data_IF_678624131257
#
_entry.id   IF_678624131257
#
_cell.length_a   1.000
_cell.length_b   1.000
_cell.length_c   1.000
_cell.angle_alpha   90.00
_cell.angle_beta   90.00
_cell.angle_gamma   90.00
#
_symmetry.space_group_name_H-M   'P 1'
#
loop_
_entity.id
_entity.type
_entity.pdbx_description
1 polymer ?
#
# COMPACT_ATOMS: atom_id res chain seq x y z
N UNK A 1 -31.17 -3.57 16.38
CA UNK A 1 -29.57 -3.25 16.33
C UNK A 1 -29.31 -2.25 17.01
N UNK A 2 -27.95 -2.64 17.76
CA UNK A 2 -27.15 -2.19 18.65
C UNK A 2 -26.62 -0.80 18.01
N UNK A 3 -27.07 0.33 18.92
CA UNK A 3 -26.68 1.82 18.38
C UNK A 3 -25.21 2.15 18.09
N UNK A 4 -24.12 1.53 18.37
CA UNK A 4 -23.01 1.12 18.08
C UNK A 4 -22.81 0.55 16.17
N UNK A 5 -23.28 -0.07 16.20
CA UNK A 5 -23.21 -1.31 14.77
C UNK A 5 -23.77 -0.12 14.01
N UNK A 6 -25.28 0.45 14.39
CA UNK A 6 -25.52 1.47 13.07
C UNK A 6 -24.80 2.54 12.98
N UNK A 7 -23.89 3.21 14.25
CA UNK A 7 -23.33 3.87 14.17
C UNK A 7 -21.64 4.07 12.76
N UNK A 8 -21.17 2.54 13.42
CA UNK A 8 -20.60 2.54 12.59
C UNK A 8 -20.48 2.21 10.90
N UNK A 9 -21.65 1.27 10.84
CA UNK A 9 -22.18 1.25 9.27
C UNK A 9 -22.68 2.73 9.14
N UNK A 10 -23.13 3.64 9.46
CA UNK A 10 -23.24 4.94 8.55
C UNK A 10 -22.58 5.63 8.33
N UNK A 11 -20.82 5.51 9.36
CA UNK A 11 -20.16 6.19 9.00
C UNK A 11 -18.41 5.39 8.63
N UNK A 12 -19.25 3.67 7.84
CA UNK A 12 -17.98 3.05 7.83
C UNK A 12 -17.11 3.64 6.76
N UNK A 13 -16.76 4.13 6.16
CA UNK A 13 -15.92 5.08 5.24
C UNK A 13 -14.99 6.08 5.95
N UNK A 14 -15.20 6.43 7.15
CA UNK A 14 -14.66 7.31 7.78
C UNK A 14 -13.69 6.65 9.28
N UNK A 15 -14.30 5.02 9.22
CA UNK A 15 -13.67 4.40 9.90
C UNK A 15 -12.24 3.51 9.49
N UNK A 16 -12.91 3.72 7.89
CA UNK A 16 -11.79 3.16 6.62
C UNK A 16 -10.80 4.12 6.49
N UNK A 17 -11.10 5.31 6.96
CA UNK A 17 -10.14 6.48 6.84
C UNK A 17 -9.29 6.34 7.89
N UNK A 18 -9.56 6.63 8.89
CA UNK A 18 -8.86 6.39 10.05
C UNK A 18 -7.74 5.07 9.87
N UNK A 19 -8.46 4.10 9.68
CA UNK A 19 -7.51 2.68 9.25
C UNK A 19 -6.61 3.31 8.48
N UNK A 20 -6.72 3.67 7.32
CA UNK A 20 -5.43 3.33 6.11
C UNK A 20 -5.12 4.67 6.55
N UNK A 21 -5.22 5.82 7.18
CA UNK A 21 -4.28 7.03 7.84
C UNK A 21 -3.31 6.11 9.05
N UNK A 22 -3.98 5.02 9.55
CA UNK A 22 -2.97 4.90 10.81
C UNK A 22 -1.72 3.63 10.13
N UNK A 23 -2.43 3.00 8.94
CA UNK A 23 -1.94 1.73 8.35
C UNK A 23 -0.74 2.24 7.51
N UNK A 24 -0.85 3.32 7.26
CA UNK A 24 0.19 3.99 6.51
C UNK A 24 1.63 4.95 7.21
N UNK A 25 1.18 5.81 8.11
CA UNK A 25 1.63 6.47 8.89
C UNK A 25 1.96 5.74 10.40
N UNK A 26 1.83 4.68 10.81
CA UNK A 26 2.70 3.86 11.47
C UNK A 26 3.96 3.07 11.09
N UNK A 27 4.15 2.65 10.15
CA UNK A 27 5.09 2.07 9.49
C UNK A 27 6.20 2.96 9.20
N UNK A 28 5.92 4.34 8.64
CA UNK A 28 7.28 5.00 8.53
C UNK A 28 7.41 6.16 10.50
N UNK A 29 6.54 5.76 11.14
CA UNK A 29 7.00 6.38 12.53
C UNK A 29 8.05 5.31 13.49
N UNK A 30 7.54 3.51 12.75
CA UNK A 30 8.67 2.88 13.62
C UNK A 30 10.48 3.32 13.50
N UNK A 31 10.93 3.16 12.02
CA UNK A 31 12.39 3.39 11.78
C UNK A 31 12.68 4.85 12.99
N UNK A 32 11.62 5.78 12.96
CA UNK A 32 12.26 7.44 13.66
C UNK A 32 11.97 7.09 15.44
N UNK A 33 10.62 5.78 15.44
CA UNK A 33 11.33 5.60 16.99
C UNK A 33 12.43 4.99 17.66
N UNK A 34 12.64 4.15 16.46
CA UNK A 34 14.20 3.48 16.19
C UNK A 34 15.33 4.71 17.04
N UNK A 35 15.28 5.34 15.81
CA UNK A 35 16.08 6.45 15.69
C UNK A 35 16.31 6.65 17.30
N UNK A 36 14.96 7.24 18.15
CA UNK A 36 15.54 8.26 19.11
C UNK A 36 15.44 6.84 20.03
N UNK A 37 15.57 5.94 19.92
CA UNK A 37 15.82 4.53 21.30
C UNK A 37 14.14 4.28 21.88
N UNK A 38 13.37 4.36 21.43
CA UNK A 38 11.85 3.96 22.10
C UNK A 38 11.47 2.74 21.49
N UNK A 39 12.37 1.87 21.53
CA UNK A 39 12.50 0.46 21.21
C UNK A 39 11.01 -0.49 21.11
N UNK A 40 10.56 -0.08 22.61
CA UNK A 40 9.47 -1.18 22.99
C UNK A 40 8.09 -0.63 21.76
N UNK A 41 7.84 0.56 21.74
CA UNK A 41 7.06 1.35 20.38
C UNK A 41 7.46 1.16 19.15
N UNK A 42 8.74 0.97 18.97
CA UNK A 42 9.27 0.72 17.32
C UNK A 42 8.75 -0.84 17.16
N UNK A 43 9.19 -1.79 18.27
CA UNK A 43 8.86 -3.37 18.09
C UNK A 43 7.43 -3.27 18.40
N UNK A 44 6.55 -2.59 18.97
CA UNK A 44 5.22 -3.08 18.44
C UNK A 44 4.57 -3.13 17.50
N UNK A 45 5.17 -1.67 16.76
CA UNK A 45 4.58 -1.39 15.42
C UNK A 45 5.33 -2.45 14.37
N UNK A 46 6.58 -2.98 14.69
CA UNK A 46 6.95 -3.82 13.35
C UNK A 46 6.12 -5.27 13.62
N UNK A 47 6.43 -5.82 14.54
CA UNK A 47 5.32 -7.26 14.75
C UNK A 47 3.74 -7.02 14.43
N UNK A 48 2.94 -5.66 14.66
CA UNK A 48 1.68 -5.65 14.12
C UNK A 48 1.56 -5.89 12.18
N UNK A 49 2.78 -5.21 11.65
CA UNK A 49 2.65 -5.76 10.54
C UNK A 49 3.35 -6.69 9.65
N UNK A 50 3.88 -6.99 10.52
CA UNK A 50 4.55 -8.37 10.07
C UNK A 50 3.62 -9.33 9.66
N UNK A 51 2.61 -9.36 10.19
CA UNK A 51 1.01 -10.28 10.20
C UNK A 51 0.83 -9.81 8.57
N UNK A 52 1.33 -9.07 7.95
CA UNK A 52 0.78 -8.46 6.68
C UNK A 52 1.94 -8.43 6.01
N UNK A 53 2.73 -8.21 6.13
CA UNK A 53 4.14 -8.16 5.21
C UNK A 53 5.13 -8.37 5.85
N UNK A 54 5.91 -9.45 4.63
CA UNK A 54 6.97 -9.97 5.10
C UNK A 54 8.40 -9.01 5.16
N UNK A 55 8.27 -7.92 5.15
CA UNK A 55 9.24 -6.77 5.37
C UNK A 55 10.24 -6.98 5.17
N UNK A 56 11.02 -7.46 4.08
CA UNK A 56 12.63 -7.56 3.91
C UNK A 56 13.18 -6.25 3.17
N UNK A 57 14.53 -5.60 4.33
CA UNK A 57 14.59 -4.98 4.33
C UNK A 57 15.11 -4.52 3.03
N UNK A 58 15.79 -5.50 1.57
CA UNK A 58 16.18 -5.13 0.33
C UNK A 58 14.77 -4.85 -0.24
N UNK A 59 13.83 -5.01 -0.03
CA UNK A 59 12.09 -4.31 -0.47
C UNK A 59 11.57 -3.30 -0.16
N UNK A 60 12.13 -2.58 0.59
CA UNK A 60 11.74 -1.54 2.30
C UNK A 60 12.67 -0.12 1.66
N UNK A 61 11.76 0.85 1.79
CA UNK A 61 12.47 2.14 2.19
C UNK A 61 12.93 2.35 3.74
N UNK A 62 13.83 3.53 4.11
CA UNK A 62 14.56 3.34 5.06
C UNK A 62 14.63 4.89 5.39
N UNK A 63 14.55 4.80 6.90
CA UNK A 63 14.91 6.42 7.36
C UNK A 63 15.91 6.22 8.45
N UNK A 64 16.96 6.67 8.85
CA UNK A 64 17.77 6.70 9.85
C UNK A 64 18.80 5.47 9.94
N UNK A 65 18.38 4.90 8.96
CA UNK A 65 19.37 3.47 8.52
C UNK A 65 18.71 2.10 8.92
N UNK A 66 17.26 2.31 9.05
CA UNK A 66 16.27 1.99 9.61
C UNK A 66 15.05 1.18 8.22
N UNK A 67 14.62 0.52 8.09
CA UNK A 67 13.82 0.11 7.37
C UNK A 67 12.26 0.46 7.65
N UNK A 68 11.32 0.72 6.91
CA UNK A 68 10.12 1.05 7.26
C UNK A 68 9.49 -0.24 7.75
N UNK A 69 8.04 0.10 8.15
CA UNK A 69 7.65 -1.16 8.84
C UNK A 69 6.72 -1.96 7.80
N UNK A 70 6.55 -1.55 6.61
CA UNK A 70 6.10 -2.21 5.54
C UNK A 70 7.61 -2.59 4.05
N UNK A 71 7.21 -3.21 3.05
CA UNK A 71 7.81 -2.94 1.64
C UNK A 71 7.26 -2.24 0.84
N UNK A 72 7.97 -1.39 0.30
CA UNK A 72 7.91 -0.86 -0.82
C UNK A 72 6.07 -0.37 -0.95
N UNK A 73 6.27 -1.72 -1.83
CA UNK A 73 4.96 -2.32 -2.55
C UNK A 73 4.16 -1.53 -2.06
N UNK A 74 3.66 -2.40 -0.26
CA UNK A 74 2.46 -2.22 0.34
C UNK A 74 2.52 -1.01 0.41
N UNK A 75 3.26 0.15 1.19
CA UNK A 75 3.06 1.22 0.93
C UNK A 75 2.37 1.84 0.24
N UNK A 76 2.69 1.93 -1.18
CA UNK A 76 1.73 2.91 -2.52
C UNK A 76 0.61 1.93 -2.66
N UNK A 77 0.72 1.04 -2.62
CA UNK A 77 -0.80 -0.13 -2.56
C UNK A 77 -1.48 1.18 -1.50
N UNK A 78 -1.36 0.82 -0.17
CA UNK A 78 -2.43 1.37 0.52
C UNK A 78 -2.71 3.06 0.89
N UNK A 79 -1.10 3.45 0.06
CA UNK A 79 -1.11 4.91 0.03
C UNK A 79 -2.49 5.29 -0.68
N UNK A 80 -2.09 4.78 -1.87
CA UNK A 80 -3.22 5.17 -3.12
C UNK A 80 -4.55 5.01 -2.97
N UNK A 81 -4.63 4.00 -2.08
CA UNK A 81 -6.08 3.69 -1.31
C UNK A 81 -6.57 4.66 -0.54
N UNK A 82 -6.00 4.87 0.25
CA UNK A 82 -5.83 6.13 1.43
C UNK A 82 -6.25 7.64 0.35
N UNK A 83 -5.66 7.53 -0.84
CA UNK A 83 -6.18 9.07 -1.78
C UNK A 83 -7.08 9.02 -2.41
N UNK A 84 -7.35 7.59 -2.94
CA UNK A 84 -8.99 7.59 -3.39
C UNK A 84 -9.71 7.42 -2.19
N UNK A 85 -9.84 7.25 -1.31
CA UNK A 85 -10.55 6.87 -0.29
C UNK A 85 -10.84 9.11 0.19
N UNK A 86 -9.91 9.44 0.19
CA UNK A 86 -9.90 10.86 0.49
C UNK A 86 -11.15 11.63 -1.03
N UNK A 87 -10.42 10.94 -1.82
CA UNK A 87 -11.33 11.70 -3.34
C UNK A 87 -12.60 11.54 -3.57
N UNK A 88 -12.98 10.25 -3.23
CA UNK A 88 -14.66 9.66 -3.12
C UNK A 88 -14.95 10.08 -1.90
N UNK A 89 -14.40 10.72 -0.62
CA UNK A 89 -14.97 11.47 0.45
C UNK A 89 -15.55 12.78 0.01
N UNK A 90 -14.44 13.45 -0.75
CA UNK A 90 -14.57 15.04 -1.41
C UNK A 90 -15.46 14.95 -2.66
N UNK A 91 -15.40 14.33 -3.61
CA UNK A 91 -16.32 13.90 -4.70
C UNK A 91 -16.95 12.84 -4.78
N UNK A 92 -18.26 12.88 -5.78
CA UNK A 92 -19.16 11.68 -6.23
C UNK A 92 -18.57 11.08 -7.55
N UNK A 93 -17.58 10.31 -6.65
CA UNK A 93 -16.68 9.16 -7.87
C UNK A 93 -17.78 7.92 -8.41
N UNK A 94 -17.94 7.20 -9.49
CA UNK A 94 -18.50 6.33 -9.99
C UNK A 94 -17.33 4.98 -9.90
N UNK A 95 -18.79 3.65 -9.30
CA UNK A 95 -17.40 2.80 -9.32
C UNK A 95 -17.17 1.81 -10.51
N UNK A 96 -15.45 1.84 -10.17
CA UNK A 96 -14.56 1.10 -11.48
C UNK A 96 -15.63 0.14 -11.58
N UNK A 97 -15.22 -0.71 -13.00
CA UNK A 97 -15.63 -2.07 -13.58
C UNK A 97 -14.67 -2.79 -13.24
N UNK A 98 -15.32 -3.82 -13.07
CA UNK A 98 -14.45 -5.28 -13.15
C UNK A 98 -13.40 -5.45 -13.86
N UNK A 99 -13.60 -5.66 -15.07
CA UNK A 99 -12.72 -5.44 -16.29
C UNK A 99 -11.39 -4.39 -16.13
N UNK A 100 -12.04 -3.22 -15.60
CA UNK A 100 -10.90 -1.92 -15.30
C UNK A 100 -9.77 -2.70 -14.14
N UNK A 101 -10.52 -3.31 -13.44
CA UNK A 101 -9.98 -3.86 -11.73
C UNK A 101 -8.67 -4.89 -12.60
N UNK A 102 -9.62 -5.36 -12.88
CA UNK A 102 -8.40 -6.88 -13.41
C UNK A 102 -7.23 -5.54 -14.66
N UNK A 103 -7.41 -5.03 -15.27
CA UNK A 103 -6.52 -3.87 -16.42
C UNK A 103 -5.52 -3.26 -14.74
N UNK A 104 -5.50 -2.91 -13.96
CA UNK A 104 -4.84 -2.00 -13.23
C UNK A 104 -4.00 -3.33 -12.39
N UNK A 105 -4.39 -4.63 -12.16
CA UNK A 105 -4.28 -5.56 -11.68
C UNK A 105 -3.03 -5.58 -12.42
N UNK A 106 -3.01 -5.98 -13.52
CA UNK A 106 -1.64 -6.60 -14.75
C UNK A 106 -0.65 -6.30 -14.07
N UNK A 107 -0.33 -4.84 -13.97
CA UNK A 107 1.53 -4.59 -14.03
C UNK A 107 1.90 -5.15 -12.45
N UNK A 108 1.11 -4.98 -11.30
CA UNK A 108 1.52 -5.49 -10.41
C UNK A 108 1.79 -6.89 -9.82
N UNK A 109 0.23 -8.19 -10.68
CA UNK A 109 0.47 -9.17 -10.86
C UNK A 109 1.64 -9.47 -11.90
N UNK A 110 2.27 -9.07 -12.86
CA UNK A 110 3.76 -9.66 -13.58
C UNK A 110 4.54 -8.94 -12.54
N UNK A 111 4.60 -8.22 -12.19
CA UNK A 111 6.15 -7.36 -11.48
C UNK A 111 6.02 -8.74 -9.97
N UNK A 112 5.17 -8.25 -9.01
CA UNK A 112 4.88 -9.48 -8.33
C UNK A 112 4.91 -11.02 -8.41
N UNK A 113 3.89 -11.43 -9.19
CA UNK A 113 3.80 -12.97 -9.92
C UNK A 113 4.77 -13.37 -10.30
N UNK A 114 5.99 -12.87 -10.84
CA UNK A 114 7.12 -13.58 -11.79
C UNK A 114 7.96 -13.21 -10.55
N UNK A 115 8.23 -12.35 -9.44
CA UNK A 115 9.06 -12.24 -8.38
C UNK A 115 8.46 -13.61 -7.30
N UNK A 116 7.35 -13.72 -7.20
CA UNK A 116 6.91 -15.24 -6.72
C UNK A 116 7.23 -16.14 -7.56
N UNK A 117 7.10 -16.42 -8.75
CA UNK A 117 7.36 -17.56 -9.57
C UNK A 117 8.62 -17.60 -9.51
N UNK A 118 9.85 -17.08 -9.29
CA UNK A 118 11.40 -17.14 -8.95
C UNK A 118 11.94 -17.46 -8.01
N UNK A 119 10.88 -16.95 -7.08
CA UNK A 119 11.59 -17.63 -5.45
C UNK A 119 11.04 -18.99 -5.60
N UNK A 120 9.99 -19.41 -5.86
CA UNK A 120 9.65 -21.09 -6.27
C UNK A 120 10.41 -21.64 -6.83
N UNK A 121 11.05 -21.24 -8.62
CA UNK A 121 11.28 -22.25 -9.24
C UNK A 121 13.14 -22.20 -8.81
N UNK A 122 13.50 -20.73 -8.47
CA UNK A 122 14.69 -20.88 -8.03
C UNK A 122 15.22 -21.06 -7.23
N UNK A 123 14.38 -21.60 -6.02
CA UNK A 123 14.52 -22.01 -4.77
C UNK A 123 15.93 -23.07 -4.42
N UNK A 124 16.07 -24.29 -5.66
CA UNK A 124 17.35 -24.88 -5.76
C UNK A 124 18.67 -24.64 -5.99
N UNK A 125 18.51 -23.45 -6.29
CA UNK A 125 19.67 -23.09 -7.01
C UNK A 125 20.51 -21.71 -6.56
N UNK A 126 19.54 -21.15 -6.00
CA UNK A 126 20.41 -19.62 -5.70
C UNK A 126 19.79 -18.51 -6.39
N UNK A 127 19.68 -18.98 -7.65
CA UNK A 127 19.94 -17.80 -9.04
C UNK A 127 18.39 -17.61 -9.02
N UNK A 128 17.98 -16.44 -8.48
CA UNK A 128 17.10 -15.92 -8.24
C UNK A 128 17.21 -15.28 -9.23
N UNK A 129 16.28 -14.98 -10.63
CA UNK A 129 16.13 -14.61 -11.84
C UNK A 129 15.35 -13.14 -11.85
N UNK A 130 14.99 -12.92 -10.64
CA UNK A 130 14.20 -11.75 -11.07
C UNK A 130 13.77 -11.37 -9.60
N UNK A 131 13.85 -9.57 -9.62
CA UNK A 131 13.35 -9.31 -8.27
C UNK A 131 13.21 -7.89 -8.65
N UNK A 132 12.04 -7.25 -8.12
CA UNK A 132 11.32 -6.15 -8.34
C UNK A 132 12.37 -5.21 -7.80
N UNK A 133 12.67 -3.97 -8.68
CA UNK A 133 13.27 -2.58 -7.32
C UNK A 133 12.52 -1.43 -6.76
N UNK A 134 12.95 -0.81 -6.13
CA UNK A 134 11.54 -0.22 -5.26
C UNK A 134 10.95 1.07 -6.07
N UNK A 135 11.57 1.38 -7.42
CA UNK A 135 11.19 1.87 -8.04
C UNK A 135 9.42 1.31 -8.49
N UNK A 136 9.54 0.11 -9.13
CA UNK A 136 8.97 -0.70 -9.65
C UNK A 136 7.44 -1.21 -8.71
N UNK A 137 8.05 -1.57 -7.68
CA UNK A 137 7.21 -1.53 -6.87
C UNK A 137 6.43 -0.27 -6.38
N UNK A 138 6.75 0.79 -6.15
CA UNK A 138 5.92 1.99 -5.97
C UNK A 138 5.00 2.52 -7.25
N UNK A 139 5.46 1.70 -8.46
CA UNK A 139 5.01 2.24 -10.10
C UNK A 139 3.33 0.87 -9.82
N UNK A 140 4.10 0.06 -9.66
CA UNK A 140 3.19 -1.24 -9.58
C UNK A 140 1.79 -1.11 -8.54
N UNK A 141 2.41 -0.86 -7.40
CA UNK A 141 1.58 -0.62 -5.83
C UNK A 141 0.76 0.45 -6.40
N UNK A 142 1.14 1.38 -6.71
CA UNK A 142 0.70 2.55 -6.92
C UNK A 142 -1.13 2.74 -7.63
N UNK A 143 -0.33 1.91 -8.80
CA UNK A 143 -1.61 1.33 -10.05
C UNK A 143 -3.05 0.61 -9.45
N UNK A 144 -2.08 -0.11 -8.94
CA UNK A 144 -2.92 -1.74 -8.31
C UNK A 144 -3.82 -0.91 -7.28
N UNK A 145 -3.47 -0.24 -6.15
CA UNK A 145 -4.03 0.41 -5.36
C UNK A 145 -5.15 1.15 -5.28
N UNK A 146 -4.31 2.46 -6.78
CA UNK A 146 -5.25 3.08 -7.18
C UNK A 146 -7.09 2.61 -7.36
N UNK A 147 -6.61 1.39 -8.82
CA UNK A 147 -7.73 0.65 -9.08
C UNK A 147 -8.49 -0.16 -8.21
N UNK A 148 -8.00 -0.89 -6.99
CA UNK A 148 -8.79 -1.23 -6.14
C UNK A 148 -9.31 -0.69 -5.16
N UNK A 149 -9.10 0.26 -4.74
CA UNK A 149 -10.03 1.57 -3.88
C UNK A 149 -10.82 2.49 -5.04
N UNK A 150 -10.46 2.60 -6.12
CA UNK A 150 -11.62 3.32 -7.00
C UNK A 150 -12.81 2.00 -7.67
N UNK A 151 -12.65 0.82 -7.10
CA UNK A 151 -13.68 -0.34 -7.32
C UNK A 151 -14.39 -0.50 -6.06
N UNK A 152 -13.66 -0.21 -4.70
CA UNK A 152 -14.46 -0.52 -3.54
C UNK A 152 -15.38 0.68 -2.88
N UNK A 153 -14.17 1.65 -2.78
CA UNK A 153 -14.45 3.13 -2.17
C UNK A 153 -16.07 3.56 -2.40
N UNK A 154 -16.29 4.04 -3.74
CA UNK A 154 -17.71 4.43 -4.54
C UNK A 154 -18.66 3.49 -3.97
N UNK A 155 -18.66 2.39 -4.47
CA UNK A 155 -19.37 1.16 -3.95
C UNK A 155 -19.98 0.98 -2.89
N UNK A 156 -18.84 1.17 -1.72
CA UNK A 156 -19.58 1.50 0.02
C UNK A 156 -20.45 2.84 0.16
N UNK A 157 -19.94 3.66 -0.81
CA UNK A 157 -20.41 4.79 -0.54
C UNK A 157 -22.08 5.24 -1.12
N UNK A 158 -22.10 4.50 -2.02
CA UNK A 158 -23.41 4.22 -2.97
C UNK A 158 -24.43 3.12 -1.89
N UNK A 159 -24.13 2.12 -1.35
CA UNK A 159 -24.91 1.32 -0.46
C UNK A 159 -25.38 2.47 0.86
N UNK A 160 -24.21 2.85 1.09
CA UNK A 160 -24.06 3.79 2.66
C UNK A 160 -25.49 4.53 2.42
N UNK A 161 -25.54 5.29 1.11
CA UNK A 161 -26.63 6.39 0.45
C UNK A 161 -27.89 5.25 0.51
N UNK A 162 -28.33 4.36 -0.10
CA UNK A 162 -29.27 3.64 -0.92
C UNK A 162 -29.98 2.78 0.60
N UNK A 163 -28.78 2.33 1.25
CA UNK A 163 -29.48 1.90 3.17
C UNK A 163 -30.13 3.46 3.38
N UNK A 164 -29.63 4.72 3.67
CA UNK A 164 -30.43 5.81 3.86
C UNK A 164 -31.54 6.05 3.57
N UNK A 165 -31.78 5.60 1.93
CA UNK A 165 -32.99 5.96 1.48
C UNK A 165 -34.13 4.81 1.77
N UNK A 166 -33.54 3.55 1.62
CA UNK A 166 -34.48 2.28 1.78
C UNK A 166 -35.01 2.15 3.05
N UNK A 167 -34.40 2.75 4.19
CA UNK A 167 -35.01 2.81 5.65
C UNK A 167 -35.24 3.84 5.75
N UNK A 168 -35.62 4.67 4.65
CA UNK A 168 -37.14 6.01 5.05
C UNK A 168 -38.39 5.68 3.89
N UNK A 169 -37.95 4.78 2.55
CA UNK A 169 -38.96 4.48 1.59
C UNK A 169 -39.18 3.30 0.96
N UNK A 170 -38.51 2.29 1.86
CA UNK A 170 -38.96 0.96 1.35
C UNK A 170 -38.90 0.02 0.03
N UNK A 171 -37.46 0.80 -0.65
CA UNK A 171 -36.97 0.79 -2.10
C UNK A 171 -36.21 -0.84 -1.95
N UNK A 172 -36.25 -1.41 -2.92
CA UNK A 172 -34.94 -2.44 -3.35
C UNK A 172 -33.51 -1.85 -4.28
N UNK A 173 -32.96 -2.91 -3.83
CA UNK A 173 -31.31 -2.41 -3.74
C UNK A 173 -31.20 -3.12 -5.24
N UNK A 174 -30.22 -1.80 -5.81
CA UNK A 174 -30.12 -1.97 -7.17
C UNK A 174 -28.20 -2.28 -7.22
N UNK A 175 -28.24 -3.20 -7.83
CA UNK A 175 -26.79 -3.56 -8.18
C UNK A 175 -26.39 -2.44 -9.23
N UNK A 176 -24.71 -1.96 -8.57
CA UNK A 176 -24.83 -1.26 -9.67
C UNK A 176 -23.24 -1.43 -10.84
N UNK A 177 -23.88 -1.80 -12.16
CA UNK A 177 -22.56 -1.74 -13.04
C UNK A 177 -21.88 -0.56 -13.22
N UNK A 178 -20.41 -0.90 -12.42
CA UNK A 178 -19.34 -0.41 -13.55
C UNK A 178 -18.96 -0.68 -14.33
N UNK A 179 -18.70 0.73 -14.99
CA UNK A 179 -18.71 1.14 -16.40
C UNK A 179 -17.50 1.51 -16.44
N UNK A 180 -16.81 2.64 -15.79
CA UNK A 180 -15.73 3.57 -16.25
C UNK A 180 -14.47 3.41 -15.77
N UNK A 181 -13.81 3.74 -16.46
CA UNK A 181 -12.33 3.35 -16.75
C UNK A 181 -11.18 4.04 -15.40
N UNK A 182 -11.64 5.76 -15.16
CA UNK A 182 -11.02 6.54 -14.14
C UNK A 182 -9.34 6.65 -14.26
N UNK A 183 -9.03 6.44 -15.40
CA UNK A 183 -7.37 6.92 -16.05
C UNK A 183 -6.70 8.22 -15.41
N UNK A 184 -7.74 8.89 -15.57
CA UNK A 184 -7.15 10.42 -15.03
C UNK A 184 -7.15 10.64 -13.57
N UNK A 185 -7.80 9.76 -12.88
CA UNK A 185 -7.74 10.18 -11.17
C UNK A 185 -6.57 9.06 -11.30
N UNK A 186 -6.07 7.58 -11.82
CA UNK A 186 -5.15 7.31 -11.55
C UNK A 186 -3.73 7.89 -11.93
N UNK A 187 -3.87 8.29 -13.19
CA UNK A 187 -2.20 9.36 -13.61
C UNK A 187 -2.13 10.56 -12.56
N UNK A 188 -3.22 11.13 -11.95
CA UNK A 188 -3.04 11.99 -10.53
C UNK A 188 -2.25 11.08 -9.52
N UNK A 189 -2.85 10.64 -9.40
CA UNK A 189 -2.40 9.36 -7.73
C UNK A 189 -1.03 9.11 -8.38
N UNK A 190 -0.62 8.68 -9.73
CA UNK A 190 0.42 8.09 -9.69
C UNK A 190 1.36 9.63 -9.84
N UNK A 191 1.29 10.20 -10.19
CA UNK A 191 2.22 11.94 -10.03
C UNK A 191 2.23 11.89 -8.85
N UNK A 192 1.27 11.91 -7.83
CA UNK A 192 1.16 12.27 -6.01
C UNK A 192 2.43 11.56 -5.57
N UNK A 193 1.82 10.03 -5.90
CA UNK A 193 2.71 8.90 -5.11
C UNK A 193 4.40 9.14 -5.61
N UNK A 194 4.83 9.68 -6.94
CA UNK A 194 5.77 9.53 -7.55
C UNK A 194 6.68 10.90 -6.88
N UNK A 195 5.88 11.55 -6.40
CA UNK A 195 6.51 12.83 -6.06
C UNK A 195 6.65 12.84 -3.98
N UNK A 196 5.85 11.68 -3.47
CA UNK A 196 5.92 11.68 -1.98
C UNK A 196 7.40 10.54 -2.11
N UNK A 197 7.32 9.66 -3.17
CA UNK A 197 8.22 8.34 -3.37
C UNK A 197 9.63 9.46 -3.53
N UNK A 198 10.04 10.12 -4.62
CA UNK A 198 10.89 11.20 -4.50
C UNK A 198 11.23 11.60 -3.48
N UNK A 199 10.83 12.36 -2.67
CA UNK A 199 11.19 12.70 -1.20
C UNK A 199 11.40 11.96 -0.28
N UNK A 200 10.83 10.71 -0.28
CA UNK A 200 11.43 9.76 0.69
C UNK A 200 12.31 9.03 0.48
N UNK A 201 13.40 9.02 -1.11
CA UNK A 201 14.13 8.73 -1.33
C UNK A 201 15.07 9.65 -0.82
N UNK A 202 15.09 11.06 -1.13
CA UNK A 202 15.93 12.56 -0.10
C UNK A 202 15.93 11.98 0.99
N UNK A 203 15.00 12.02 1.78
CA UNK A 203 14.56 11.82 3.13
C UNK A 203 15.68 10.44 3.61
N UNK A 204 15.67 9.47 2.95
CA UNK A 204 16.85 8.35 3.18
C UNK A 204 17.93 8.72 2.86
N UNK A 205 18.30 9.54 1.75
CA UNK A 205 19.60 9.94 1.67
C UNK A 205 20.28 10.58 2.54
N UNK A 206 19.69 11.42 3.43
CA UNK A 206 19.79 12.36 4.32
C UNK A 206 19.91 12.01 5.62
N UNK A 207 19.40 10.76 5.73
CA UNK A 207 19.50 10.60 7.03
C UNK A 207 19.91 9.32 7.77
N UNK A 208 20.25 8.33 6.43
CA UNK A 208 21.18 7.53 6.44
C UNK A 208 21.95 7.46 6.14
N UNK A 209 23.15 6.48 6.75
CA UNK A 209 25.12 6.85 6.46
C UNK A 209 25.40 5.71 6.03
N UNK A 210 24.82 4.52 6.49
CA UNK A 210 25.52 2.93 6.10
C UNK A 210 24.60 2.73 5.05
N UNK A 211 23.40 2.58 5.09
CA UNK A 211 22.06 2.21 4.03
C UNK A 211 21.64 2.97 3.55
N UNK A 212 22.38 3.20 2.04
CA UNK A 212 21.76 4.76 0.99
C UNK A 212 20.77 3.39 0.37
N UNK A 213 20.07 4.71 -0.62
CA UNK A 213 18.86 4.10 -1.85
C UNK A 213 20.63 3.99 -2.48
N UNK A 214 20.22 3.21 -3.95
CA UNK A 214 21.04 2.89 -5.27
C UNK A 214 21.60 3.51 -5.81
N UNK A 215 20.70 4.69 -6.17
CA UNK A 215 20.33 5.92 -6.90
C UNK A 215 19.73 7.02 -6.68
N UNK A 216 19.48 8.09 -7.38
CA UNK A 216 17.91 9.23 -6.86
C UNK A 216 16.77 8.43 -7.02
N UNK A 217 16.35 7.72 -7.78
CA UNK A 217 14.98 6.71 -7.43
C UNK A 217 15.38 5.69 -7.21
N UNK A 218 16.24 4.80 -6.75
CA UNK A 218 16.42 4.06 -6.30
C UNK A 218 15.90 3.34 -7.25
N UNK A 219 16.28 3.05 -7.77
CA UNK A 219 15.77 2.27 -9.26
C UNK A 219 16.53 0.71 -9.60
N UNK A 220 17.25 0.48 -9.22
CA UNK A 220 18.12 -0.86 -8.98
C UNK A 220 17.43 -1.96 -8.34
N UNK A 221 17.68 -3.49 -8.73
CA UNK A 221 17.48 -4.11 -7.98
C UNK A 221 18.35 -5.16 -6.78
N UNK A 222 17.80 -4.64 -5.73
CA UNK A 222 18.09 -5.00 -4.10
C UNK A 222 18.85 -6.69 -3.71
N UNK A 223 19.57 -7.27 -3.82
CA UNK A 223 19.64 -8.61 -3.27
C UNK A 223 20.27 -8.65 -1.62
N UNK A 224 19.97 -9.45 -0.66
CA UNK A 224 20.77 -10.10 0.31
C UNK A 224 22.17 -10.24 -0.06
N UNK A 225 23.22 -9.38 0.77
CA UNK A 225 24.70 -9.74 0.74
C UNK A 225 24.67 -11.74 0.83
N UNK A 226 24.40 -11.81 2.10
CA UNK A 226 23.76 -13.29 2.55
C UNK A 226 22.53 -14.34 1.91
N UNK A 227 22.82 -15.34 1.15
CA UNK A 227 21.97 -16.46 1.07
C UNK A 227 21.17 -16.49 2.20
N UNK A 228 21.42 -16.55 3.51
CA UNK A 228 20.66 -16.78 4.72
C UNK A 228 19.82 -15.64 5.04
N UNK A 229 19.84 -14.32 4.40
CA UNK A 229 19.38 -13.51 4.82
C UNK A 229 18.27 -13.29 3.86
N UNK A 230 17.55 -14.13 2.87
CA UNK A 230 16.70 -13.93 1.71
C UNK A 230 15.23 -14.20 2.46
N UNK A 231 15.14 -14.77 3.46
CA UNK A 231 13.95 -14.99 4.39
C UNK A 231 13.69 -13.81 5.85
N UNK A 232 15.02 -13.33 6.04
CA UNK A 232 15.18 -12.42 7.38
C UNK A 232 14.42 -10.97 6.86
N UNK A 233 13.42 -11.08 7.52
CA UNK A 233 12.46 -10.03 7.62
C UNK A 233 12.95 -8.84 8.36
N UNK A 234 13.66 -8.47 9.58
CA UNK A 234 14.13 -7.57 9.73
C UNK A 234 15.81 -7.75 9.93
N UNK A 235 16.62 -6.93 9.36
CA UNK A 235 18.09 -6.83 9.55
C UNK A 235 18.36 -5.39 9.53
N UNK A 236 17.49 -4.64 9.35
CA UNK A 236 17.70 -3.01 9.68
C UNK A 236 16.29 -2.52 10.62
N UNK A 237 15.66 -3.30 11.46
CA UNK A 237 14.76 -3.24 12.26
C UNK A 237 14.43 -4.47 13.54
N UNK A 238 13.67 -4.40 14.70
CA UNK A 238 13.64 -4.57 15.43
C UNK A 238 12.46 -5.92 15.78
#
# INVERSE_FOLDING_TARGET
MNKYFNWINTNILYVFLIFLLLLNLLPILAPILLHYEFNEGSRAIYQLYSFFCHQQHWKSLHLHDHQIAWCARDMFIWGSMLLVLIIVLVRNTKPLGLLWLIIYSIPMLLDGGLQTLAVILGYNDSSVFYVSSNLSRMITGSIFGSGFGLYIFPRMKEIVQQEKVSSSSGGSFKIFKGGTHHLKIVLIILLIMSLIYITFIQLWQITSNEYLPTNFLDSETKLPEDNRDWFLRRQRGI
#
